data_IF_368326259717
#
_entry.id   IF_368326259717
#
_cell.length_a   1.000
_cell.length_b   1.000
_cell.length_c   1.000
_cell.angle_alpha   90.00
_cell.angle_beta   90.00
_cell.angle_gamma   90.00
#
_symmetry.space_group_name_H-M   'P 1'
#
loop_
_entity.id
_entity.type
_entity.pdbx_description
1 polymer ?
#
# COMPACT_ATOMS: atom_id res chain seq x y z
N UNK A 1 11.65 -47.05 25.00
CA UNK A 1 11.57 -46.42 23.64
C UNK A 1 10.80 -45.24 24.05
N UNK A 2 11.59 -44.28 23.91
CA UNK A 2 10.59 -42.86 24.17
C UNK A 2 10.05 -42.39 22.21
N UNK A 3 8.99 -42.44 22.25
CA UNK A 3 7.99 -41.96 21.21
C UNK A 3 7.69 -40.32 21.35
N UNK A 4 8.70 -39.70 21.05
CA UNK A 4 8.14 -38.41 20.47
C UNK A 4 8.03 -38.17 19.26
N UNK A 5 7.58 -36.60 18.86
CA UNK A 5 7.17 -35.69 17.38
C UNK A 5 5.44 -36.24 17.44
N UNK A 6 4.97 -34.82 16.89
CA UNK A 6 4.96 -32.97 17.52
C UNK A 6 3.90 -33.23 17.74
N UNK A 7 3.32 -31.93 17.91
CA UNK A 7 3.97 -30.75 17.34
C UNK A 7 2.76 -29.70 16.89
N UNK A 8 2.43 -28.72 17.34
CA UNK A 8 0.98 -28.25 17.21
C UNK A 8 1.30 -27.29 15.67
N UNK A 9 0.37 -27.37 14.19
CA UNK A 9 0.76 -26.42 13.33
C UNK A 9 -0.77 -26.25 13.33
N UNK A 10 -1.03 -25.37 14.66
CA UNK A 10 -1.96 -24.33 14.47
C UNK A 10 -1.32 -23.26 13.15
N UNK A 11 -1.62 -23.01 11.95
CA UNK A 11 -1.70 -22.31 10.91
C UNK A 11 -2.60 -20.97 10.85
N UNK A 12 -1.84 -20.06 11.91
CA UNK A 12 -2.38 -18.78 12.52
C UNK A 12 -2.93 -18.03 11.11
N UNK A 13 -3.76 -18.11 10.37
CA UNK A 13 -4.65 -17.58 9.59
C UNK A 13 -4.85 -16.12 10.39
N UNK A 14 -2.98 -15.47 10.23
CA UNK A 14 -3.20 -13.60 10.75
C UNK A 14 -3.64 -13.30 9.67
N UNK A 15 -5.43 -13.01 9.29
CA UNK A 15 -6.22 -11.83 8.81
C UNK A 15 -5.18 -10.55 8.64
N UNK A 16 -4.56 -10.32 7.64
CA UNK A 16 -3.99 -9.29 7.64
C UNK A 16 -5.22 -8.20 7.76
N UNK A 17 -4.54 -7.25 8.76
CA UNK A 17 -5.52 -5.87 9.12
C UNK A 17 -4.95 -5.29 7.58
N UNK A 18 -5.37 -4.32 7.48
CA UNK A 18 -5.07 -3.17 6.37
C UNK A 18 -4.24 -2.64 6.92
N UNK A 19 -2.58 -2.37 6.76
CA UNK A 19 -1.56 -1.67 6.97
C UNK A 19 -1.79 -0.67 5.87
N UNK A 20 -2.01 0.47 6.97
CA UNK A 20 -2.19 2.02 6.46
C UNK A 20 -0.72 2.63 6.63
N UNK A 21 0.10 2.34 5.57
CA UNK A 21 1.15 2.84 4.94
C UNK A 21 0.39 4.02 4.44
N UNK A 22 -0.13 5.04 4.58
CA UNK A 22 -0.58 6.28 3.91
C UNK A 22 0.03 7.35 3.91
N UNK A 23 1.02 7.20 3.00
CA UNK A 23 1.52 8.15 2.12
C UNK A 23 0.53 9.30 1.56
N UNK A 24 -0.41 8.94 1.33
CA UNK A 24 -1.26 9.30 0.34
C UNK A 24 -2.70 10.41 1.62
N UNK A 25 -2.82 11.40 0.40
CA UNK A 25 -3.61 12.47 1.77
C UNK A 25 -5.17 11.76 1.07
N UNK A 26 -5.99 12.32 1.99
CA UNK A 26 -7.24 12.51 1.33
C UNK A 26 -7.94 12.73 0.56
N UNK A 27 -8.68 12.42 -0.64
CA UNK A 27 -9.12 13.04 -1.69
C UNK A 27 -9.53 14.86 -1.47
N UNK A 28 -9.17 15.33 -2.25
CA UNK A 28 -9.42 17.17 -2.08
C UNK A 28 -8.57 17.91 -0.86
N UNK A 29 -7.54 17.07 -0.47
CA UNK A 29 -6.59 17.64 0.18
C UNK A 29 -5.81 18.86 -0.41
N UNK A 30 -5.68 20.01 0.24
CA UNK A 30 -5.02 20.96 -0.46
C UNK A 30 -3.61 20.68 -0.95
N UNK A 31 -3.20 21.29 -2.16
CA UNK A 31 -1.23 20.83 -2.28
C UNK A 31 -0.81 21.61 -1.21
N UNK A 32 0.37 20.76 -0.86
CA UNK A 32 1.42 21.64 -0.15
C UNK A 32 1.75 22.97 -0.46
N UNK A 33 2.06 24.04 0.07
CA UNK A 33 2.45 25.46 -0.55
C UNK A 33 4.03 25.33 -1.50
N UNK A 34 4.48 24.49 -0.68
CA UNK A 34 6.08 24.51 -1.53
C UNK A 34 6.09 23.17 -2.84
N UNK A 35 4.53 22.83 -3.05
CA UNK A 35 4.93 21.58 -4.38
C UNK A 35 4.91 22.65 -5.33
N UNK A 36 5.38 22.89 -6.34
CA UNK A 36 5.50 23.67 -7.69
C UNK A 36 5.01 22.33 -8.84
N UNK A 37 3.57 22.26 -8.97
CA UNK A 37 2.93 21.53 -9.93
C UNK A 37 3.53 21.85 -11.47
N UNK A 38 4.03 23.43 -11.69
CA UNK A 38 4.22 23.36 -13.05
C UNK A 38 5.26 22.90 -13.37
N UNK A 39 6.35 22.55 -12.91
CA UNK A 39 7.56 21.87 -13.22
C UNK A 39 7.48 19.92 -13.51
N UNK A 40 6.94 19.74 -12.50
CA UNK A 40 5.85 18.73 -12.47
C UNK A 40 5.89 17.89 -14.10
N UNK A 41 6.32 16.91 -15.03
CA UNK A 41 5.76 16.29 -15.95
C UNK A 41 4.56 15.96 -15.56
N UNK A 42 4.19 15.26 -15.22
CA UNK A 42 2.79 14.28 -14.47
C UNK A 42 2.27 14.93 -13.90
N UNK A 43 1.74 16.12 -13.47
CA UNK A 43 1.08 16.46 -12.15
C UNK A 43 -0.07 15.77 -11.96
N UNK A 44 -0.33 15.49 -10.80
CA UNK A 44 -1.43 14.77 -9.94
C UNK A 44 -1.37 13.19 -10.69
N UNK A 45 -0.47 12.70 -11.15
CA UNK A 45 0.01 11.49 -11.33
C UNK A 45 0.89 10.54 -10.21
N UNK A 46 0.39 10.25 -9.96
CA UNK A 46 1.39 9.52 -8.73
C UNK A 46 2.19 8.52 -9.38
N UNK A 47 3.25 8.62 -9.18
CA UNK A 47 5.01 8.13 -9.47
C UNK A 47 4.53 6.35 -9.28
N UNK A 48 3.48 6.14 -8.53
CA UNK A 48 3.33 4.83 -7.77
C UNK A 48 2.40 4.08 -7.63
N UNK A 49 1.38 5.52 -8.95
CA UNK A 49 0.12 4.76 -8.68
C UNK A 49 -0.17 3.48 -9.99
N UNK A 50 -0.83 2.63 -9.43
CA UNK A 50 -0.76 1.03 -10.22
C UNK A 50 -1.63 1.75 -11.75
N UNK A 51 -0.97 1.19 -12.93
CA UNK A 51 -1.67 1.56 -14.64
C UNK A 51 -2.98 1.28 -14.33
N UNK A 52 -4.01 2.54 -14.57
CA UNK A 52 -5.27 1.87 -14.40
C UNK A 52 -5.60 1.17 -15.59
N UNK A 53 -6.66 0.43 -15.77
CA UNK A 53 -6.68 -0.87 -15.93
C UNK A 53 -7.53 -0.77 -17.10
N UNK A 54 -7.42 1.15 -17.59
CA UNK A 54 -9.16 1.41 -18.80
C UNK A 54 -7.86 1.97 -19.92
N UNK A 55 -6.76 2.01 -20.13
CA UNK A 55 -5.68 2.44 -21.57
C UNK A 55 -5.75 1.04 -22.61
N UNK A 56 -6.92 0.31 -23.38
CA UNK A 56 -6.77 -0.31 -23.95
C UNK A 56 -7.28 0.28 -25.51
#
# INVERSE_FOLDING_TARGET
MTEQLGGADVRSTQEQEPKTGGHALPDGAPTHPLVDLSRDPNPGKADHAKPDEDDD
#
